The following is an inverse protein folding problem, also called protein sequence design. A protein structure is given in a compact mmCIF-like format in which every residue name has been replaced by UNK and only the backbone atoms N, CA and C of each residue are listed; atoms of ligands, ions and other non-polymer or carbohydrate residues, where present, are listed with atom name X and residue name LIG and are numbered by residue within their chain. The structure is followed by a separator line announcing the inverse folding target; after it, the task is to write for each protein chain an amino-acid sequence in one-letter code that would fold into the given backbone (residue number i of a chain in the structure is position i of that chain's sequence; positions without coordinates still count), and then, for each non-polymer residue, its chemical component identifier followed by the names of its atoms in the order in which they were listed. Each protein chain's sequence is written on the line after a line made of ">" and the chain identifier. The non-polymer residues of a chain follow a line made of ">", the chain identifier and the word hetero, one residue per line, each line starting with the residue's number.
data_IF_103908766145
#
_entry.id   IF_103908766145
#
_cell.length_a   1.000
_cell.length_b   1.000
_cell.length_c   1.000
_cell.angle_alpha   90.00
_cell.angle_beta   90.00
_cell.angle_gamma   90.00
#
_symmetry.space_group_name_H-M   'P 1'
#
loop_
_entity.id
_entity.type
_entity.pdbx_description
1 polymer ?
#
# COMPACT_ATOMS: atom_id res chain seq x y z
N UNK A 1 -15.76 -28.63 -2.91
CA UNK A 1 -14.60 -27.95 -2.91
C UNK A 1 -14.14 -27.62 -4.29
N UNK A 2 -13.92 -28.48 -5.68
CA UNK A 2 -14.18 -27.84 -6.85
C UNK A 2 -14.67 -26.91 -7.13
N UNK A 3 -16.17 -26.69 -6.92
CA UNK A 3 -17.07 -25.81 -7.62
C UNK A 3 -16.69 -24.21 -6.93
N UNK A 4 -15.91 -24.29 -6.30
CA UNK A 4 -15.62 -22.45 -5.29
C UNK A 4 -14.16 -22.39 -6.03
N UNK A 5 -13.29 -23.58 -6.51
CA UNK A 5 -11.81 -23.44 -7.21
C UNK A 5 -12.18 -22.88 -8.54
N UNK A 6 -13.21 -23.42 -9.55
CA UNK A 6 -13.32 -23.54 -10.56
C UNK A 6 -14.36 -21.43 -10.71
N UNK A 7 -14.74 -21.28 -9.72
CA UNK A 7 -14.91 -19.97 -9.45
C UNK A 7 -14.08 -19.00 -8.97
N UNK A 8 -13.16 -19.47 -8.57
CA UNK A 8 -12.04 -18.48 -8.26
C UNK A 8 -11.36 -18.20 -9.40
N UNK A 9 -10.88 -19.35 -10.06
CA UNK A 9 -10.11 -19.60 -11.77
C UNK A 9 -10.78 -18.53 -12.31
N UNK A 10 -12.20 -18.82 -12.61
CA UNK A 10 -12.51 -17.93 -13.33
C UNK A 10 -12.65 -16.30 -13.00
N UNK A 11 -12.97 -16.16 -12.23
CA UNK A 11 -13.01 -14.61 -11.71
C UNK A 11 -11.41 -14.25 -11.62
N UNK A 12 -10.24 -15.20 -11.36
CA UNK A 12 -9.01 -14.49 -12.15
C UNK A 12 -8.78 -14.18 -12.81
N UNK A 13 -9.48 -15.35 -13.76
CA UNK A 13 -9.34 -15.17 -15.45
C UNK A 13 -9.66 -13.70 -16.18
N UNK A 14 -11.10 -13.64 -15.44
CA UNK A 14 -11.80 -12.43 -15.53
C UNK A 14 -11.16 -10.94 -15.31
N UNK A 15 -10.52 -10.95 -14.36
CA UNK A 15 -9.62 -9.75 -13.58
C UNK A 15 -8.07 -9.61 -14.48
N UNK A 16 -7.80 -10.58 -14.71
CA UNK A 16 -6.84 -10.20 -15.89
C UNK A 16 -7.19 -9.79 -17.34
N UNK A 17 -7.97 -9.95 -17.61
CA UNK A 17 -8.49 -9.17 -19.06
C UNK A 17 -9.07 -8.24 -18.80
N UNK A 18 -7.76 -6.96 -19.54
CA UNK A 18 -8.10 -6.05 -19.55
C UNK A 18 -9.15 -4.83 -20.59
N UNK A 19 -10.18 -5.49 -21.15
CA UNK A 19 -11.55 -5.22 -21.97
C UNK A 19 -12.30 -5.55 -20.04
N UNK A 20 -12.61 -6.79 -19.86
CA UNK A 20 -13.17 -6.80 -18.57
C UNK A 20 -13.30 -6.18 -17.56
N UNK A 21 -11.76 -5.66 -17.21
CA UNK A 21 -11.19 -4.46 -16.17
C UNK A 21 -12.27 -3.11 -16.81
N UNK A 22 -11.70 -3.17 -18.11
CA UNK A 22 -12.35 -1.46 -18.62
C UNK A 22 -13.47 -1.40 -18.69
N UNK A 23 -14.87 -2.40 -18.91
CA UNK A 23 -15.82 -2.36 -18.97
C UNK A 23 -16.73 -2.00 -17.08
N UNK A 24 -15.58 -2.85 -16.60
CA UNK A 24 -16.36 -2.53 -15.04
C UNK A 24 -15.71 -1.37 -14.75
N UNK A 25 -14.76 -0.53 -14.76
CA UNK A 25 -14.28 0.28 -14.48
C UNK A 25 -14.72 1.51 -15.19
N UNK A 26 -15.44 1.79 -16.37
CA UNK A 26 -16.50 2.37 -16.72
C UNK A 26 -17.92 2.62 -16.79
N UNK A 27 -18.06 0.91 -16.12
CA UNK A 27 -19.46 0.85 -15.76
C UNK A 27 -19.95 1.90 -14.67
N UNK A 28 -21.03 2.68 -14.66
CA UNK A 28 -21.56 3.36 -12.93
C UNK A 28 -21.94 2.39 -12.08
N UNK A 29 -22.18 0.67 -12.65
CA UNK A 29 -22.47 -0.46 -11.40
C UNK A 29 -21.19 -0.78 -10.88
N UNK A 30 -20.51 -1.12 -11.63
CA UNK A 30 -18.88 -1.69 -11.28
C UNK A 30 -18.03 -0.35 -10.53
N UNK A 31 -18.22 1.18 -10.64
CA UNK A 31 -17.70 1.90 -10.00
C UNK A 31 -18.46 2.10 -8.35
N UNK A 32 -19.87 1.75 -8.75
CA UNK A 32 -20.56 1.87 -7.48
C UNK A 32 -20.12 0.84 -6.51
N UNK A 33 -20.17 -0.61 -6.75
CA UNK A 33 -19.74 -1.38 -6.32
C UNK A 33 -18.12 -1.21 -5.68
N UNK A 34 -16.74 -1.04 -6.41
CA UNK A 34 -15.84 -0.67 -6.61
C UNK A 34 -15.59 0.52 -5.14
N UNK A 35 -16.87 1.67 -5.34
CA UNK A 35 -16.52 2.34 -4.34
C UNK A 35 -16.35 2.21 -2.68
N UNK A 36 -17.18 0.69 -2.29
CA UNK A 36 -17.35 0.60 -1.34
C UNK A 36 -16.23 -0.25 -0.58
N UNK A 37 -15.01 -0.27 -1.36
CA UNK A 37 -13.84 -0.84 -1.47
C UNK A 37 -12.41 0.35 -1.45
N UNK A 38 -12.62 0.86 -2.09
CA UNK A 38 -11.94 2.31 -2.64
C UNK A 38 -12.31 3.38 -2.83
N UNK A 39 -11.27 4.37 -1.88
CA UNK A 39 -12.14 5.61 -1.47
C UNK A 39 -12.30 6.38 -2.82
N UNK A 40 -11.68 6.19 -4.00
CA UNK A 40 -11.40 6.75 -5.11
C UNK A 40 -9.94 6.48 -5.99
N UNK A 41 -9.61 7.09 -6.87
CA UNK A 41 -8.64 7.73 -7.79
C UNK A 41 -7.94 8.91 -7.63
N UNK A 42 -8.29 9.58 -6.69
CA UNK A 42 -7.20 10.73 -6.90
C UNK A 42 -7.36 10.91 -5.20
N UNK A 43 -6.15 12.02 -4.95
CA UNK A 43 -5.65 11.85 -3.55
C UNK A 43 -7.06 12.75 -2.38
N UNK A 44 -8.02 13.75 -3.25
CA UNK A 44 -8.66 13.99 -2.81
C UNK A 44 -9.72 13.29 -2.35
N UNK A 45 -10.45 12.35 -3.09
CA UNK A 45 -11.05 11.21 -2.90
C UNK A 45 -10.94 10.16 -1.19
N UNK A 46 -9.22 9.74 -1.46
CA UNK A 46 -8.84 9.46 -0.28
C UNK A 46 -8.80 9.98 1.21
N UNK A 47 -8.46 11.57 0.97
CA UNK A 47 -8.47 12.44 1.80
C UNK A 47 -9.87 12.83 2.84
N UNK A 48 -11.02 12.80 1.45
CA UNK A 48 -12.40 13.10 1.95
C UNK A 48 -12.88 11.57 2.55
N UNK A 49 -12.07 10.76 2.39
CA UNK A 49 -12.80 9.51 3.01
C UNK A 49 -12.44 9.05 4.29
N UNK A 50 -10.60 9.82 4.56
CA UNK A 50 -10.21 9.40 6.17
C UNK A 50 -11.20 10.55 6.97
N UNK A 51 -11.52 12.25 5.93
CA UNK A 51 -12.48 12.87 6.83
C UNK A 51 -13.61 12.18 7.41
N UNK A 52 -14.10 11.33 7.06
CA UNK A 52 -15.62 10.97 7.03
C UNK A 52 -15.50 9.89 7.97
N UNK A 53 -14.39 8.99 8.37
CA UNK A 53 -13.94 7.75 8.96
C UNK A 53 -13.65 8.34 10.47
N UNK A 54 -13.00 9.53 10.34
CA UNK A 54 -12.54 10.31 11.59
C UNK A 54 -13.42 11.06 12.25
N UNK A 55 -14.58 11.58 11.63
CA UNK A 55 -15.47 12.34 11.95
C UNK A 55 -16.39 11.06 12.69
N UNK A 56 -16.81 10.08 12.25
CA UNK A 56 -17.02 8.68 12.82
C UNK A 56 -16.56 8.22 14.59
N UNK A 57 -15.19 8.69 13.92
CA UNK A 57 -14.42 8.28 15.64
C UNK A 57 -13.51 7.27 15.08
N UNK A 58 -13.47 6.88 14.13
CA UNK A 58 -12.02 5.86 13.39
C UNK A 58 -11.03 6.61 13.20
N UNK A 59 -9.92 5.29 13.01
CA UNK A 59 -8.45 5.61 12.90
C UNK A 59 -8.41 5.38 11.35
N UNK A 60 -7.54 5.39 10.13
CA UNK A 60 -7.57 5.22 9.20
C UNK A 60 -6.15 4.73 8.37
N UNK A 61 -6.32 3.90 7.82
CA UNK A 61 -4.63 3.58 6.64
C UNK A 61 -5.00 3.68 5.24
N UNK A 62 -3.88 4.61 4.30
CA UNK A 62 -4.51 4.89 3.15
C UNK A 62 -3.71 4.03 2.54
N UNK A 63 -4.13 2.88 1.49
CA UNK A 63 -3.43 2.17 0.94
C UNK A 63 -3.12 2.40 -0.91
N UNK A 64 -1.92 3.58 -1.13
CA UNK A 64 -1.91 3.39 -2.32
C UNK A 64 -1.88 2.73 -3.32
N UNK A 65 -3.10 1.98 -3.94
CA UNK A 65 -3.38 0.99 -5.20
C UNK A 65 -2.80 1.21 -6.51
N UNK A 66 -1.31 0.92 -6.68
CA UNK A 66 -0.42 0.84 -7.73
C UNK A 66 0.06 -0.63 -7.98
N UNK A 67 -0.09 -1.07 -9.48
CA UNK A 67 0.68 -1.85 -9.67
C UNK A 67 2.25 -2.23 -9.62
N UNK A 68 3.30 -3.56 -9.43
CA UNK A 68 4.22 -3.28 -9.27
C UNK A 68 4.82 -2.46 -10.36
N UNK A 69 6.38 -1.69 -10.10
CA UNK A 69 6.67 -0.97 -11.39
C UNK A 69 7.57 -1.79 -11.75
N UNK A 70 7.50 -1.90 -12.83
CA UNK A 70 8.55 -1.90 -13.45
C UNK A 70 9.75 -0.97 -14.05
N UNK A 71 9.83 -0.21 -13.80
CA UNK A 71 11.02 1.41 -14.09
C UNK A 71 10.99 1.82 -13.00
N UNK A 72 12.73 2.28 -12.35
CA UNK A 72 13.11 3.01 -11.65
C UNK A 72 12.17 4.29 -11.61
N UNK A 73 11.83 4.92 -12.38
CA UNK A 73 11.37 6.54 -12.36
C UNK A 73 9.98 5.84 -11.77
N UNK A 74 8.73 4.90 -12.28
CA UNK A 74 7.76 4.36 -11.28
C UNK A 74 8.00 4.48 -9.99
N UNK A 75 8.77 3.93 -9.45
CA UNK A 75 9.22 3.96 -8.22
C UNK A 75 9.70 5.71 -7.17
N UNK A 76 9.66 6.47 -8.34
CA UNK A 76 10.09 7.83 -7.71
C UNK A 76 8.67 8.08 -7.44
N UNK A 77 7.44 7.88 -8.48
CA UNK A 77 6.82 8.48 -8.28
C UNK A 77 5.75 8.16 -7.57
N UNK A 78 5.63 6.82 -7.02
CA UNK A 78 5.04 6.14 -6.04
C UNK A 78 5.82 6.78 -4.83
N UNK A 79 6.16 6.97 -4.83
CA UNK A 79 7.52 7.69 -3.18
C UNK A 79 6.97 9.14 -3.53
N UNK A 80 6.55 10.39 -4.18
CA UNK A 80 6.07 11.43 -4.34
C UNK A 80 4.58 10.96 -4.00
N UNK A 81 3.83 10.28 -4.52
CA UNK A 81 2.26 9.86 -3.76
C UNK A 81 2.38 9.92 -2.25
N UNK A 82 3.07 8.65 -1.79
CA UNK A 82 3.21 8.29 -0.30
C UNK A 82 3.45 9.66 0.61
N UNK A 83 4.89 10.64 0.05
CA UNK A 83 5.09 11.86 0.21
C UNK A 83 4.08 13.22 0.82
N UNK A 84 3.25 13.11 -0.75
CA UNK A 84 1.92 14.08 -0.97
C UNK A 84 0.54 13.57 0.04
N UNK A 85 0.37 12.23 0.44
CA UNK A 85 -0.24 11.93 1.06
C UNK A 85 -0.16 12.51 2.88
N UNK A 86 1.07 11.67 2.96
CA UNK A 86 1.54 12.19 4.64
C UNK A 86 1.77 13.33 4.74
N UNK A 87 1.92 14.63 3.44
CA UNK A 87 2.14 15.87 3.79
C UNK A 87 0.28 16.70 3.95
N UNK A 88 -0.38 16.04 3.46
CA UNK A 88 -1.80 15.72 3.39
C UNK A 88 -2.34 15.45 4.70
N UNK A 89 -2.24 14.65 4.88
CA UNK A 89 -2.47 14.01 6.80
C UNK A 89 -1.76 15.09 7.73
N UNK A 90 -0.67 15.37 7.86
CA UNK A 90 -0.33 16.38 8.69
C UNK A 90 -0.85 17.75 8.47
N UNK A 91 -0.96 18.25 7.19
CA UNK A 91 -1.81 19.54 7.31
C UNK A 91 -3.60 19.60 7.77
N UNK A 92 -3.79 18.90 7.27
CA UNK A 92 -5.30 18.59 7.73
C UNK A 92 -5.38 17.91 9.37
N UNK A 93 -4.49 17.49 10.12
CA UNK A 93 -4.66 17.23 11.43
C UNK A 93 -5.51 15.74 11.66
N UNK A 94 -4.95 15.17 10.17
CA UNK A 94 -6.48 13.71 10.04
C UNK A 94 -5.70 12.78 10.76
N UNK A 95 -6.30 12.04 11.18
CA UNK A 95 -5.85 10.49 11.90
C UNK A 95 -5.73 9.31 11.25
N UNK A 96 -5.13 9.21 10.61
CA UNK A 96 -4.21 8.07 9.66
C UNK A 96 -3.07 7.77 9.40
N UNK A 97 -2.50 7.08 9.10
CA UNK A 97 -1.24 6.89 8.49
C UNK A 97 -1.39 6.33 6.84
N UNK A 98 0.04 5.52 6.57
CA UNK A 98 0.13 4.63 5.29
C UNK A 98 0.52 3.95 5.31
N UNK A 99 0.17 2.91 4.45
CA UNK A 99 0.57 1.29 4.40
C UNK A 99 1.21 1.22 2.82
N UNK A 100 2.65 0.67 2.79
CA UNK A 100 3.29 1.01 1.67
C UNK A 100 4.21 -0.91 1.12
N UNK A 101 3.66 -0.66 -0.54
CA UNK A 101 4.32 -2.23 -0.94
C UNK A 101 5.74 -1.96 -1.41
N UNK A 102 6.54 -2.62 -1.16
CA UNK A 102 7.95 -2.51 -1.63
C UNK A 102 8.05 -2.61 -2.48
N UNK A 103 7.05 -3.78 -3.58
CA UNK A 103 7.35 -3.97 -4.68
C UNK A 103 6.99 -2.62 -5.84
N UNK A 104 6.13 -1.85 -5.14
CA UNK A 104 6.09 -0.36 -5.75
C UNK A 104 7.44 0.22 -5.97
N UNK A 105 7.74 0.13 -4.64
CA UNK A 105 9.12 1.09 -4.47
C UNK A 105 10.18 0.45 -5.17
N UNK A 106 10.35 -0.63 -6.34
CA UNK A 106 10.98 -1.05 -6.88
C UNK A 106 11.82 -2.24 -6.28
N UNK A 107 11.10 -3.05 -4.94
CA UNK A 107 12.18 -4.11 -4.27
C UNK A 107 12.91 -5.53 -5.45
N UNK A 108 11.93 -4.65 -6.46
CA UNK A 108 11.99 -6.04 -7.40
C UNK A 108 13.04 -5.85 -8.45
N UNK A 109 13.51 -4.56 -8.38
CA UNK A 109 14.74 -3.99 -9.64
C UNK A 109 15.82 -3.28 -8.89
N UNK A 110 15.53 -2.29 -8.41
CA UNK A 110 16.47 -1.84 -7.03
C UNK A 110 16.52 -1.45 -5.62
N UNK A 111 17.01 -2.30 -4.73
CA UNK A 111 16.62 -2.84 -3.85
C UNK A 111 17.40 -1.47 -2.69
N UNK A 112 18.52 -0.56 -3.45
CA UNK A 112 19.54 0.58 -3.33
C UNK A 112 18.49 1.64 -3.06
N UNK A 113 17.48 1.95 -4.13
CA UNK A 113 17.09 2.62 -4.78
C UNK A 113 15.68 2.72 -3.52
N UNK A 114 14.75 1.41 -3.70
CA UNK A 114 14.18 0.91 -2.65
C UNK A 114 14.29 1.56 -1.26
N UNK A 115 15.16 1.50 -0.70
CA UNK A 115 15.97 1.83 0.36
C UNK A 115 15.86 3.36 0.36
N UNK A 116 16.49 3.86 -0.47
CA UNK A 116 16.54 5.31 -0.17
C UNK A 116 15.43 6.19 -0.07
N UNK A 117 14.17 5.40 -1.15
CA UNK A 117 13.03 5.79 -0.75
C UNK A 117 11.87 5.59 -0.16
N UNK A 118 12.05 4.49 0.64
CA UNK A 118 11.36 4.58 1.93
C UNK A 118 12.54 4.91 2.62
N UNK A 119 13.34 5.24 2.78
CA UNK A 119 14.07 6.52 4.15
C UNK A 119 13.69 7.76 3.87
N UNK A 120 13.20 7.97 3.30
CA UNK A 120 12.62 9.42 2.56
C UNK A 120 11.40 9.51 3.21
N UNK A 121 10.20 8.43 2.99
CA UNK A 121 8.90 8.31 3.43
C UNK A 121 8.92 8.32 4.73
N UNK A 122 10.16 7.39 5.45
CA UNK A 122 9.86 7.01 6.98
C UNK A 122 10.49 8.65 7.78
N UNK A 123 11.34 9.25 6.89
CA UNK A 123 11.78 10.37 7.55
C UNK A 123 10.86 11.68 7.36
N UNK A 124 10.07 11.37 6.43
CA UNK A 124 8.65 12.65 6.06
C UNK A 124 7.63 11.99 7.28
N UNK A 125 7.33 10.66 7.47
CA UNK A 125 6.50 10.57 8.75
C UNK A 125 6.99 11.08 10.10
N UNK A 126 8.18 10.70 10.27
CA UNK A 126 8.79 10.94 11.58
C UNK A 126 8.80 12.49 12.14
N UNK A 127 8.90 13.33 11.34
CA UNK A 127 8.79 14.68 10.92
C UNK A 127 7.02 15.49 11.11
N UNK A 128 6.56 14.39 10.73
CA UNK A 128 4.89 14.79 11.30
C UNK A 128 4.39 13.97 11.95
N UNK A 129 5.06 13.31 12.98
CA UNK A 129 4.61 12.46 13.86
C UNK A 129 3.89 11.38 13.74
N UNK A 130 3.95 10.84 12.54
CA UNK A 130 3.08 9.82 11.92
C UNK A 130 3.78 8.66 11.32
N UNK A 131 3.31 7.70 10.92
CA UNK A 131 3.29 6.07 10.85
C UNK A 131 3.48 5.81 9.54
N UNK A 132 4.54 4.28 8.90
CA UNK A 132 4.41 3.71 7.98
C UNK A 132 4.19 2.42 8.41
N UNK A 133 3.63 1.74 7.47
CA UNK A 133 3.36 0.50 7.46
C UNK A 133 3.87 -0.29 6.07
N UNK A 134 5.13 -1.21 6.66
CA UNK A 134 5.26 -1.73 5.19
C UNK A 134 4.32 -2.95 5.54
N UNK A 135 3.53 -3.21 4.29
CA UNK A 135 3.22 -4.41 3.73
C UNK A 135 4.17 -5.54 3.57
N UNK A 136 3.38 -6.80 4.02
CA UNK A 136 4.05 -8.05 3.69
C UNK A 136 4.15 -8.51 2.58
N UNK A 137 4.57 -8.59 1.16
CA UNK A 137 3.74 -9.36 0.38
C UNK A 137 3.63 -10.96 0.28
N UNK A 138 4.07 -11.39 -1.14
CA UNK A 138 4.41 -12.33 -1.03
C UNK A 138 5.56 -13.30 -0.51
N UNK A 139 5.53 -14.54 -0.78
CA UNK A 139 6.65 -15.02 0.37
C UNK A 139 8.14 -15.48 -0.28
N UNK A 140 7.74 -14.77 -1.29
CA UNK A 140 9.54 -14.79 -2.26
C UNK A 140 9.94 -13.18 -1.94
N UNK A 141 9.07 -12.41 -1.13
CA UNK A 141 10.12 -10.85 -0.79
C UNK A 141 10.47 -10.84 0.64
N UNK A 142 9.67 -12.03 1.63
CA UNK A 142 9.19 -11.92 2.84
C UNK A 142 11.31 -11.54 3.73
N UNK A 143 12.04 -11.98 3.04
CA UNK A 143 13.50 -11.71 3.55
C UNK A 143 14.16 -10.43 2.99
N UNK A 144 13.58 -10.28 1.76
CA UNK A 144 14.36 -9.24 1.21
C UNK A 144 13.66 -7.72 2.14
N UNK A 145 12.58 -7.83 2.51
CA UNK A 145 11.63 -6.63 2.90
C UNK A 145 12.27 -6.73 4.29
N UNK A 146 12.07 -8.20 5.23
CA UNK A 146 12.96 -7.73 5.97
C UNK A 146 14.36 -6.89 6.56
N UNK A 147 14.98 -7.41 5.72
CA UNK A 147 16.20 -6.77 5.58
C UNK A 147 16.31 -5.68 5.09
N UNK A 148 15.70 -4.94 4.08
CA UNK A 148 15.51 -3.62 3.62
C UNK A 148 15.03 -2.81 5.02
N UNK A 149 13.80 -3.13 5.83
CA UNK A 149 13.12 -2.74 6.79
C UNK A 149 14.89 -2.49 7.95
N UNK A 150 15.13 -3.49 7.98
CA UNK A 150 16.63 -3.25 9.51
C UNK A 150 17.33 -2.27 8.72
N UNK A 151 17.89 -2.04 7.67
CA UNK A 151 18.38 -1.26 7.49
C UNK A 151 18.09 0.52 6.88
N UNK A 152 16.73 0.58 7.17
CA UNK A 152 16.45 2.10 6.87
C UNK A 152 16.79 2.48 8.44
N UNK A 153 17.22 3.37 8.81
CA UNK A 153 17.29 4.38 10.23
C UNK A 153 16.21 5.08 10.49
N UNK A 154 15.15 4.49 11.15
CA UNK A 154 13.86 5.57 10.80
C UNK A 154 13.26 5.10 13.21
N UNK A 155 12.62 6.33 13.37
CA UNK A 155 12.22 5.77 14.53
C UNK A 155 11.49 4.77 14.79
N UNK A 156 11.48 4.39 15.88
CA UNK A 156 10.27 3.01 16.01
C UNK A 156 8.77 3.26 15.81
N UNK A 157 8.35 4.68 16.17
CA UNK A 157 7.32 5.02 15.78
C UNK A 157 6.86 5.37 14.75
N UNK A 158 7.25 5.82 13.88
CA UNK A 158 7.53 5.97 12.33
C UNK A 158 7.39 5.08 11.44
N UNK A 159 8.44 3.75 11.54
CA UNK A 159 8.52 2.75 10.91
C UNK A 159 7.78 1.26 11.13
N UNK A 160 7.24 0.67 10.55
CA UNK A 160 7.10 -0.93 10.87
C UNK A 160 6.66 -1.73 10.08
N UNK A 161 7.03 -3.40 10.26
CA UNK A 161 6.66 -4.14 9.13
C UNK A 161 5.74 -4.83 9.63
N UNK A 162 4.96 -5.87 9.05
CA UNK A 162 3.76 -6.95 8.72
C UNK A 162 4.61 -8.35 9.30
N UNK A 163 4.26 -8.99 10.03
CA UNK A 163 4.50 -10.60 9.82
C UNK A 163 3.43 -11.40 9.42
N UNK A 164 3.64 -12.39 8.75
CA UNK A 164 2.26 -13.55 8.21
C UNK A 164 2.25 -14.88 9.06
N UNK A 165 0.94 -14.55 9.68
CA UNK A 165 0.84 -15.83 11.01
C UNK A 165 1.02 -17.40 9.94
N UNK A 166 0.52 -16.98 9.14
CA UNK A 166 0.47 -18.58 8.16
C UNK A 166 1.64 -18.88 7.49
N UNK A 167 2.76 -18.26 7.84
CA UNK A 167 4.21 -19.11 6.65
C UNK A 167 4.91 -19.51 8.52
N UNK A 168 5.40 -20.86 7.90
CA UNK A 168 6.49 -21.38 8.89
C UNK A 168 7.64 -20.99 10.07
N UNK A 169 8.25 -20.03 8.91
CA UNK A 169 8.92 -18.71 9.25
C UNK A 169 9.15 -18.05 10.27
N UNK A 170 7.62 -17.34 10.38
CA UNK A 170 7.31 -16.15 11.21
C UNK A 170 7.40 -16.35 12.66
N UNK A 171 7.40 -17.15 13.46
CA UNK A 171 8.17 -17.21 14.76
C UNK A 171 9.78 -16.96 14.74
N UNK A 172 10.39 -17.08 14.05
CA UNK A 172 11.95 -16.79 13.48
C UNK A 172 12.25 -15.39 13.45
N UNK A 173 11.41 -14.71 12.69
CA UNK A 173 11.09 -13.30 12.16
C UNK A 173 10.81 -12.22 13.66
N UNK A 174 9.80 -12.68 14.47
CA UNK A 174 9.68 -11.81 15.50
C UNK A 174 10.91 -11.78 16.54
#
# INVERSE_FOLDING_TARGET
>A
MVRLMLLRSFLLYLSELETARHLLTRSGIGQRMARRFIAGEDLEDAVGAVHRLNDEGFEATLDYLGERVAEPAAAEEASRVYLGLLDRLHREGLRSHVSVKLTQLGLGIDGEQTRRLLGAIAERAASHHNFVRIDMEGSAYTESTLRLFRQVNAPRDALGVVIQSYLRRSERDV
#
